data_IF_271475440963
#
_entry.id   IF_271475440963
#
_cell.length_a   1.000
_cell.length_b   1.000
_cell.length_c   1.000
_cell.angle_alpha   90.00
_cell.angle_beta   90.00
_cell.angle_gamma   90.00
#
_symmetry.space_group_name_H-M   'P 1'
#
loop_
_entity.id
_entity.type
_entity.pdbx_description
1 polymer ?
#
# COMPACT_ATOMS: atom_id res chain seq x y z
N UNK A 1 -72.91 -30.55 23.61
CA UNK A 1 -73.09 -32.46 23.46
C UNK A 1 -71.50 -32.88 24.18
N UNK A 2 -71.51 -34.20 24.61
CA UNK A 2 -70.37 -34.45 25.41
C UNK A 2 -68.77 -34.20 25.19
N UNK A 3 -68.36 -34.50 26.32
CA UNK A 3 -68.44 -34.13 27.92
C UNK A 3 -66.79 -35.08 28.23
N UNK A 4 -65.88 -34.71 29.41
CA UNK A 4 -65.30 -35.44 30.06
C UNK A 4 -64.14 -35.46 29.41
N UNK A 5 -63.34 -35.78 30.16
CA UNK A 5 -62.83 -35.93 31.76
C UNK A 5 -61.60 -35.57 32.34
N UNK A 6 -61.09 -35.25 33.44
CA UNK A 6 -59.65 -34.55 34.11
C UNK A 6 -59.03 -35.78 34.46
N UNK A 7 -57.62 -35.48 35.28
CA UNK A 7 -56.86 -35.71 36.09
C UNK A 7 -55.43 -35.25 35.36
N UNK A 8 -54.75 -34.25 36.35
CA UNK A 8 -54.73 -34.11 38.02
C UNK A 8 -53.77 -35.01 38.39
N UNK A 9 -52.32 -34.62 39.19
CA UNK A 9 -52.24 -34.75 40.12
C UNK A 9 -50.81 -34.08 39.92
N UNK A 10 -49.80 -33.15 41.36
CA UNK A 10 -49.24 -32.35 41.46
C UNK A 10 -48.62 -32.64 42.77
N UNK A 11 -47.03 -32.22 42.89
CA UNK A 11 -46.77 -32.33 44.07
C UNK A 11 -45.21 -32.09 43.85
N UNK A 12 -45.10 -30.64 44.90
CA UNK A 12 -43.67 -30.10 44.84
C UNK A 12 -42.37 -31.30 45.80
N UNK A 13 -40.85 -30.63 45.96
CA UNK A 13 -40.20 -31.37 46.35
C UNK A 13 -39.64 -30.91 48.01
N UNK A 14 -38.38 -31.93 48.59
CA UNK A 14 -37.37 -31.21 49.47
C UNK A 14 -36.36 -31.96 49.83
N UNK A 15 -35.40 -31.28 50.28
CA UNK A 15 -33.95 -32.46 51.36
C UNK A 15 -33.20 -32.88 49.98
N UNK A 16 -31.77 -32.21 49.99
CA UNK A 16 -31.04 -31.91 50.91
C UNK A 16 -30.17 -33.18 51.40
N UNK A 17 -28.63 -33.20 51.19
CA UNK A 17 -27.73 -33.54 52.88
C UNK A 17 -25.98 -33.26 52.17
N UNK A 18 -25.19 -33.00 53.24
CA UNK A 18 -24.56 -31.77 53.47
C UNK A 18 -23.38 -32.45 54.25
N UNK A 19 -22.19 -33.36 53.31
CA UNK A 19 -21.32 -33.85 54.91
C UNK A 19 -19.75 -33.43 53.94
N UNK A 20 -18.77 -33.57 54.54
CA UNK A 20 -18.13 -32.98 55.73
C UNK A 20 -16.86 -33.67 55.85
N UNK A 21 -15.41 -32.89 56.44
CA UNK A 21 -14.37 -33.51 56.48
C UNK A 21 -13.94 -34.18 57.68
N UNK A 22 -12.84 -35.23 57.56
CA UNK A 22 -12.14 -34.91 58.26
C UNK A 22 -10.22 -34.48 57.74
N UNK A 23 -9.41 -34.06 57.99
CA UNK A 23 -8.12 -33.99 57.58
C UNK A 23 -7.02 -34.38 58.92
N UNK A 24 -5.66 -34.63 58.80
CA UNK A 24 -4.94 -34.89 59.84
C UNK A 24 -3.15 -34.59 59.03
N UNK A 25 -2.78 -33.70 60.02
CA UNK A 25 -1.08 -33.55 59.98
C UNK A 25 -0.30 -34.64 60.20
N UNK A 26 0.44 -35.19 59.06
CA UNK A 26 1.73 -35.87 59.53
C UNK A 26 2.91 -35.24 58.80
N UNK A 27 4.26 -35.28 59.31
CA UNK A 27 5.37 -34.43 59.25
C UNK A 27 6.77 -35.58 59.19
N UNK A 28 7.82 -35.37 58.19
CA UNK A 28 9.00 -35.99 58.48
C UNK A 28 9.00 -37.54 58.26
N UNK A 29 10.31 -38.07 58.14
CA UNK A 29 11.80 -37.82 57.98
C UNK A 29 12.39 -38.81 56.68
N UNK A 30 13.57 -38.43 55.96
CA UNK A 30 14.88 -38.58 56.07
C UNK A 30 14.76 -40.51 54.59
N UNK A 31 15.60 -40.58 54.23
CA UNK A 31 16.95 -40.80 54.03
C UNK A 31 17.86 -40.59 52.89
N UNK A 32 18.88 -40.09 52.49
CA UNK A 32 20.89 -39.87 51.55
C UNK A 32 20.22 -40.93 50.40
N UNK A 33 20.82 -40.43 49.26
CA UNK A 33 22.16 -40.28 49.30
C UNK A 33 22.86 -39.77 48.42
N UNK A 34 23.48 -38.56 48.20
CA UNK A 34 24.80 -38.62 47.77
C UNK A 34 25.68 -36.73 48.36
N UNK A 35 26.97 -36.86 48.30
CA UNK A 35 27.71 -36.20 49.47
C UNK A 35 29.21 -35.68 49.04
N UNK A 36 29.81 -35.23 49.73
CA UNK A 36 31.13 -33.96 49.56
C UNK A 36 31.25 -32.90 48.26
N UNK A 37 31.66 -31.67 48.67
CA UNK A 37 32.12 -30.86 49.21
C UNK A 37 32.86 -30.00 48.73
N UNK A 38 33.50 -28.77 49.23
CA UNK A 38 34.01 -28.50 50.91
C UNK A 38 33.72 -26.72 50.59
N UNK A 39 33.42 -25.87 51.59
CA UNK A 39 33.09 -24.99 51.89
C UNK A 39 33.70 -23.41 50.98
N UNK A 40 33.33 -22.41 51.72
CA UNK A 40 32.92 -21.57 52.86
C UNK A 40 32.68 -19.72 51.86
N UNK A 41 32.26 -18.94 52.98
CA UNK A 41 31.24 -18.37 53.84
C UNK A 41 30.51 -17.36 53.65
N UNK A 42 29.48 -16.64 54.31
CA UNK A 42 28.74 -15.61 55.11
C UNK A 42 28.28 -14.59 53.65
N UNK A 43 27.12 -14.15 53.18
CA UNK A 43 25.97 -13.09 54.09
C UNK A 43 26.69 -11.71 53.48
N UNK A 44 25.67 -10.89 54.18
CA UNK A 44 24.33 -10.55 54.32
C UNK A 44 23.19 -9.90 53.36
N UNK A 45 22.15 -9.63 54.02
CA UNK A 45 20.75 -8.79 53.96
C UNK A 45 20.72 -7.38 52.81
N UNK A 46 19.54 -7.46 52.33
CA UNK A 46 18.87 -5.99 51.70
C UNK A 46 18.03 -5.09 52.95
N UNK A 47 18.33 -3.70 52.65
CA UNK A 47 17.59 -2.87 53.43
C UNK A 47 16.66 -2.27 52.98
N UNK A 48 15.54 -2.32 53.68
CA UNK A 48 14.04 -1.68 53.89
C UNK A 48 14.84 0.03 53.66
N UNK A 49 13.71 1.00 53.10
CA UNK A 49 14.01 2.37 53.60
C UNK A 49 12.80 3.15 53.48
N UNK A 50 12.78 4.04 54.52
CA UNK A 50 11.78 4.76 55.08
C UNK A 50 11.62 5.80 56.28
N UNK A 51 11.34 7.43 55.60
CA UNK A 51 11.14 8.00 56.59
C UNK A 51 12.33 9.40 56.71
N UNK A 52 13.10 10.41 55.96
CA UNK A 52 12.45 11.62 56.36
C UNK A 52 13.19 12.17 57.89
N UNK A 53 14.11 13.28 57.63
CA UNK A 53 13.78 14.85 58.12
C UNK A 53 15.25 16.03 57.09
N UNK A 54 14.84 16.85 57.61
CA UNK A 54 15.45 18.07 56.86
C UNK A 54 16.63 18.43 57.74
N UNK A 55 17.66 18.92 57.03
CA UNK A 55 18.02 20.63 57.52
C UNK A 55 18.86 21.21 55.65
N UNK A 56 18.66 22.54 55.98
CA UNK A 56 19.70 23.85 55.79
C UNK A 56 19.86 23.35 54.22
N UNK A 57 19.79 24.98 53.67
CA UNK A 57 20.79 25.29 52.24
C UNK A 57 21.73 25.77 52.03
N UNK A 58 22.43 25.62 50.83
CA UNK A 58 24.11 25.39 50.33
C UNK A 58 24.20 25.17 49.11
N UNK A 59 24.12 26.40 48.05
CA UNK A 59 24.41 26.06 46.59
C UNK A 59 25.10 25.51 45.34
N UNK A 60 25.12 25.44 44.20
CA UNK A 60 26.04 25.16 43.30
C UNK A 60 25.33 23.65 42.87
N UNK A 61 25.73 23.25 41.19
CA UNK A 61 26.78 21.82 40.72
C UNK A 61 25.63 21.03 40.08
N UNK A 62 24.31 21.11 40.29
CA UNK A 62 23.37 19.88 39.66
C UNK A 62 22.11 19.83 38.99
N UNK A 63 22.09 21.03 38.18
CA UNK A 63 21.32 21.01 36.95
C UNK A 63 21.21 20.30 35.69
N UNK A 64 22.67 20.49 35.12
CA UNK A 64 22.86 20.10 33.83
C UNK A 64 22.46 18.17 33.68
N UNK A 65 23.28 17.87 34.53
CA UNK A 65 23.48 16.26 34.55
C UNK A 65 21.69 15.98 33.92
N UNK A 66 20.92 16.09 34.47
CA UNK A 66 19.22 15.14 34.67
C UNK A 66 18.99 15.66 33.49
N UNK A 67 19.01 17.15 32.61
CA UNK A 67 18.59 17.61 32.01
C UNK A 67 18.97 16.49 30.23
N UNK A 68 19.95 16.39 30.56
CA UNK A 68 21.27 15.75 29.26
C UNK A 68 20.57 14.50 28.86
N UNK A 69 20.50 13.28 30.37
CA UNK A 69 19.90 12.29 30.40
C UNK A 69 18.47 12.65 29.75
N UNK A 70 17.33 13.16 30.40
CA UNK A 70 15.94 12.86 29.65
C UNK A 70 15.88 13.83 28.11
N UNK A 71 16.89 14.34 27.84
CA UNK A 71 16.87 15.13 26.56
C UNK A 71 17.37 13.38 25.20
N UNK A 72 18.34 12.97 26.16
CA UNK A 72 18.53 11.40 25.19
C UNK A 72 17.61 10.62 25.19
N UNK A 73 17.11 10.44 26.64
CA UNK A 73 16.66 8.83 26.68
C UNK A 73 14.94 9.33 25.81
N UNK A 74 14.78 10.70 25.83
CA UNK A 74 13.43 11.29 24.84
C UNK A 74 14.18 11.13 23.35
N UNK A 75 15.21 11.60 22.71
CA UNK A 75 15.27 12.11 21.37
C UNK A 75 15.90 10.43 20.97
N UNK A 76 16.38 9.41 21.75
CA UNK A 76 16.47 7.51 21.29
C UNK A 76 14.98 6.96 21.16
N UNK A 77 14.30 7.36 21.71
CA UNK A 77 13.19 6.79 21.93
C UNK A 77 11.75 7.43 20.71
N UNK A 78 11.98 8.78 20.65
CA UNK A 78 11.03 9.35 19.61
C UNK A 78 11.54 9.36 18.60
N UNK A 79 12.96 9.70 18.20
CA UNK A 79 13.19 9.51 16.48
C UNK A 79 13.06 8.03 15.46
N UNK A 80 12.93 6.66 16.19
CA UNK A 80 12.79 5.71 15.62
C UNK A 80 11.12 5.97 14.97
N UNK A 81 10.04 6.80 15.99
CA UNK A 81 8.82 6.51 15.50
C UNK A 81 8.51 7.57 14.16
N UNK A 82 9.34 8.61 14.28
CA UNK A 82 8.23 9.73 12.92
C UNK A 82 9.75 9.44 12.01
N UNK A 83 10.88 8.50 11.68
CA UNK A 83 11.59 8.26 10.82
C UNK A 83 10.63 7.25 9.84
N UNK A 84 10.11 6.38 11.01
CA UNK A 84 9.20 5.04 10.16
C UNK A 84 8.26 5.86 9.54
N UNK A 85 7.36 6.94 10.11
CA UNK A 85 6.10 7.42 9.68
C UNK A 85 6.46 8.19 8.45
N UNK A 86 7.37 8.82 8.28
CA UNK A 86 8.12 10.20 7.30
C UNK A 86 8.63 8.65 5.72
N UNK A 87 9.07 7.67 6.38
CA UNK A 87 9.61 6.78 4.99
C UNK A 87 7.93 6.25 4.39
N UNK A 88 6.81 5.85 5.38
CA UNK A 88 5.84 5.16 4.93
C UNK A 88 5.33 6.55 3.87
N UNK A 89 5.40 7.74 4.42
CA UNK A 89 4.65 8.79 3.58
C UNK A 89 5.61 8.73 2.20
N UNK A 90 6.92 8.88 2.29
CA UNK A 90 7.59 8.82 1.26
C UNK A 90 7.36 7.95 0.42
N UNK A 91 7.44 6.80 0.53
CA UNK A 91 7.23 5.38 -0.11
C UNK A 91 5.44 5.65 -1.01
N UNK A 92 4.70 6.11 -0.29
CA UNK A 92 3.50 6.03 -0.59
C UNK A 92 3.43 7.40 -1.87
N UNK A 93 3.83 8.69 -1.54
CA UNK A 93 3.52 9.91 -2.10
C UNK A 93 4.90 9.87 -3.34
N UNK A 94 6.25 9.37 -2.88
CA UNK A 94 7.12 9.28 -4.31
C UNK A 94 6.69 8.22 -5.33
N UNK A 95 6.46 6.65 -4.65
CA UNK A 95 6.27 5.25 -5.44
C UNK A 95 4.86 5.86 -6.16
N UNK A 96 3.58 6.35 -5.77
CA UNK A 96 2.44 6.20 -6.74
C UNK A 96 2.69 7.90 -7.64
N UNK A 97 3.51 8.47 -7.00
CA UNK A 97 3.22 9.81 -7.95
C UNK A 97 4.66 9.41 -9.24
N UNK A 98 5.15 8.55 -8.89
CA UNK A 98 6.39 8.28 -10.21
C UNK A 98 5.74 6.94 -11.11
N UNK A 99 4.74 6.38 -10.26
CA UNK A 99 4.15 5.28 -10.93
C UNK A 99 3.40 5.99 -11.92
N UNK A 100 2.46 7.44 -11.68
CA UNK A 100 1.72 7.91 -12.45
C UNK A 100 1.97 8.08 -13.76
N UNK A 101 3.55 9.19 -13.67
CA UNK A 101 4.02 9.02 -14.44
C UNK A 101 4.25 8.15 -15.53
N UNK A 102 5.07 7.29 -14.79
CA UNK A 102 5.50 5.94 -15.98
C UNK A 102 4.30 5.67 -16.74
N UNK A 103 2.82 5.26 -15.77
CA UNK A 103 1.80 4.86 -16.24
C UNK A 103 1.42 5.74 -17.69
N UNK A 104 1.17 7.18 -17.44
CA UNK A 104 0.85 8.08 -18.44
C UNK A 104 2.04 8.26 -19.99
N UNK A 105 2.91 7.84 -20.39
CA UNK A 105 3.96 7.11 -20.73
C UNK A 105 3.77 6.36 -21.12
N UNK A 106 3.46 5.17 -20.90
CA UNK A 106 3.02 3.70 -21.84
C UNK A 106 1.26 4.04 -22.25
N UNK A 107 0.50 4.76 -21.38
CA UNK A 107 -0.56 4.89 -22.10
C UNK A 107 -0.73 5.46 -23.36
N UNK A 108 0.22 6.59 -23.77
CA UNK A 108 0.20 7.21 -24.86
C UNK A 108 0.61 6.60 -26.52
N UNK A 109 1.82 6.01 -25.73
CA UNK A 109 2.09 5.25 -26.90
C UNK A 109 0.98 3.89 -27.42
N UNK A 110 0.61 3.05 -26.10
CA UNK A 110 -0.16 1.71 -26.23
C UNK A 110 -1.29 1.56 -25.28
N UNK A 111 -2.47 2.76 -25.24
CA UNK A 111 -3.34 2.76 -24.56
C UNK A 111 -4.64 1.23 -24.22
N UNK A 112 -4.05 -0.16 -24.65
CA UNK A 112 -4.20 -0.93 -24.62
C UNK A 112 -3.80 -2.04 -23.59
N UNK A 113 -2.63 -1.39 -23.03
CA UNK A 113 -1.58 -1.80 -22.40
C UNK A 113 -1.91 -2.62 -21.03
N UNK A 114 -2.92 -1.96 -20.74
CA UNK A 114 -3.30 -1.90 -19.17
C UNK A 114 -3.49 -3.30 -17.85
N UNK A 115 -3.94 -4.51 -18.80
CA UNK A 115 -3.75 -5.80 -18.00
C UNK A 115 -2.23 -6.35 -18.22
N UNK A 116 -1.33 -5.90 -18.97
CA UNK A 116 0.15 -5.97 -18.80
C UNK A 116 0.59 -5.53 -18.07
N UNK A 117 0.69 -4.47 -18.11
CA UNK A 117 0.79 -3.11 -17.10
C UNK A 117 0.71 -3.63 -15.56
N UNK A 118 -0.23 -4.41 -15.62
CA UNK A 118 -1.35 -4.60 -14.31
C UNK A 118 -0.57 -6.20 -13.72
N UNK A 119 0.02 -6.99 -14.53
CA UNK A 119 0.41 -8.12 -14.59
C UNK A 119 1.84 -7.88 -14.08
N UNK A 120 2.62 -7.08 -14.96
CA UNK A 120 3.60 -7.24 -14.64
C UNK A 120 4.12 -6.20 -13.25
N UNK A 121 3.39 -5.43 -12.72
CA UNK A 121 3.62 -5.00 -11.00
C UNK A 121 3.16 -6.08 -10.03
N UNK A 122 1.92 -6.73 -10.40
CA UNK A 122 1.98 -7.92 -9.07
C UNK A 122 3.25 -9.17 -9.62
N UNK A 123 3.75 -9.22 -11.04
CA UNK A 123 4.84 -9.96 -11.18
C UNK A 123 6.45 -9.48 -10.40
N UNK A 124 6.39 -8.41 -10.41
CA UNK A 124 8.16 -8.16 -9.86
C UNK A 124 7.39 -7.34 -8.59
N UNK A 125 6.50 -7.23 -7.77
CA UNK A 125 6.12 -7.52 -6.54
C UNK A 125 6.11 -8.58 -5.77
N UNK A 126 5.43 -9.57 -6.60
CA UNK A 126 5.70 -11.03 -5.97
C UNK A 126 7.41 -11.96 -6.09
N UNK A 127 8.35 -11.28 -7.46
CA UNK A 127 9.80 -11.82 -7.35
C UNK A 127 10.57 -10.90 -6.23
N UNK A 128 10.16 -9.35 -6.03
CA UNK A 128 10.85 -8.27 -4.80
C UNK A 128 10.38 -9.12 -3.45
N UNK A 129 9.57 -10.14 -3.76
CA UNK A 129 9.21 -10.59 -1.96
C UNK A 129 9.19 -11.82 -1.43
N UNK A 130 9.16 -12.79 -2.50
CA UNK A 130 9.63 -14.04 -2.60
C UNK A 130 10.67 -14.46 -1.53
N UNK A 131 11.70 -13.71 -1.73
CA UNK A 131 13.29 -14.07 -0.78
C UNK A 131 12.84 -13.81 0.22
N UNK A 132 12.40 -12.87 1.01
CA UNK A 132 11.83 -12.58 2.35
C UNK A 132 11.20 -13.80 2.67
N UNK A 133 11.14 -14.59 2.17
CA UNK A 133 9.80 -15.45 2.83
C UNK A 133 10.63 -17.04 2.14
N UNK A 134 11.70 -17.45 1.44
CA UNK A 134 12.06 -18.64 1.43
C UNK A 134 12.78 -18.76 2.82
N UNK A 135 12.77 -20.22 3.07
CA UNK A 135 13.79 -20.53 4.15
C UNK A 135 13.82 -21.72 3.67
N UNK A 136 15.45 -22.49 3.60
CA UNK A 136 16.03 -23.68 3.24
C UNK A 136 15.58 -24.56 4.37
N UNK A 137 15.55 -24.35 6.15
CA UNK A 137 15.06 -25.20 7.12
C UNK A 137 13.23 -25.65 6.85
N UNK A 138 13.13 -24.76 6.00
CA UNK A 138 11.32 -25.35 5.64
C UNK A 138 10.64 -26.28 4.96
N UNK A 139 12.20 -26.99 4.13
CA UNK A 139 12.04 -28.21 3.27
C UNK A 139 11.08 -27.93 1.74
N UNK A 140 11.19 -29.25 0.72
CA UNK A 140 10.51 -28.86 0.17
C UNK A 140 8.97 -29.12 0.24
N UNK A 141 8.48 -29.76 1.26
CA UNK A 141 6.92 -29.90 1.75
C UNK A 141 6.74 -28.81 2.17
N UNK A 142 6.94 -27.40 2.46
CA UNK A 142 6.79 -26.06 2.55
C UNK A 142 6.73 -25.01 1.54
N UNK A 143 7.58 -26.26 0.83
CA UNK A 143 7.59 -25.61 -0.76
C UNK A 143 9.04 -24.39 -0.74
N UNK A 144 9.72 -24.52 0.52
CA UNK A 144 11.15 -24.10 0.88
C UNK A 144 10.24 -22.40 1.38
N UNK A 145 8.90 -22.43 2.30
CA UNK A 145 8.09 -21.27 2.88
C UNK A 145 8.15 -21.01 3.83
N UNK A 146 8.80 -20.30 4.82
CA UNK A 146 8.53 -19.86 5.70
C UNK A 146 7.68 -19.97 6.71
N UNK A 147 7.39 -20.38 7.68
CA UNK A 147 6.32 -20.57 8.64
C UNK A 147 5.52 -19.68 8.73
N UNK A 148 3.71 -19.10 8.14
CA UNK A 148 3.28 -18.33 8.41
C UNK A 148 2.54 -18.13 9.94
N UNK A 149 2.37 -16.06 10.38
CA UNK A 149 1.82 -16.11 11.40
C UNK A 149 0.82 -16.22 11.30
N UNK A 150 -0.15 -15.75 9.80
CA UNK A 150 -1.65 -15.72 9.73
C UNK A 150 -2.08 -17.05 9.07
N UNK A 151 -2.73 -17.35 9.15
CA UNK A 151 -3.89 -18.59 8.24
C UNK A 151 -3.48 -18.72 7.25
N UNK A 152 -3.38 -19.73 5.75
CA UNK A 152 -3.38 -19.29 4.66
C UNK A 152 -4.86 -19.12 3.71
N UNK A 153 -5.88 -19.51 4.90
CA UNK A 153 -7.63 -19.09 4.75
C UNK A 153 -7.79 -17.79 5.02
N UNK A 154 -6.98 -16.88 5.65
CA UNK A 154 -7.00 -15.48 5.79
C UNK A 154 -6.95 -14.38 4.75
N UNK A 155 -5.37 -15.61 4.48
CA UNK A 155 -4.58 -14.65 3.26
C UNK A 155 -5.55 -14.91 1.63
N UNK A 156 -6.25 -15.91 1.90
CA UNK A 156 -6.87 -16.44 0.48
C UNK A 156 -8.30 -15.48 0.22
N UNK A 157 -9.02 -15.09 1.58
CA UNK A 157 -9.78 -14.45 1.75
C UNK A 157 -9.62 -12.45 0.87
N UNK A 158 -8.50 -12.31 2.03
CA UNK A 158 -7.65 -11.17 1.68
C UNK A 158 -7.74 -11.00 -0.11
N UNK A 159 -6.47 -11.88 -0.41
CA UNK A 159 -6.35 -11.92 -1.94
C UNK A 159 -7.62 -11.92 -2.39
N UNK A 160 -9.00 -12.45 -2.45
CA UNK A 160 -9.74 -12.66 -3.12
C UNK A 160 -11.06 -11.37 -3.13
N UNK A 161 -10.31 -10.43 -2.29
CA UNK A 161 -11.19 -9.34 -2.08
C UNK A 161 -9.86 -7.89 -2.90
N UNK A 162 -8.72 -8.44 -2.65
CA UNK A 162 -7.39 -7.47 -3.45
C UNK A 162 -7.71 -7.85 -4.77
N UNK A 163 -7.95 -8.67 -5.35
CA UNK A 163 -7.66 -9.45 -7.18
C UNK A 163 -8.85 -8.57 -7.65
N UNK A 164 -10.30 -9.11 -7.19
CA UNK A 164 -11.26 -8.57 -7.56
C UNK A 164 -11.50 -6.91 -7.42
N UNK A 165 -11.28 -6.16 -6.41
CA UNK A 165 -11.00 -4.44 -6.56
C UNK A 165 -10.09 -4.38 -7.38
N UNK A 166 -8.78 -4.90 -7.70
CA UNK A 166 -8.37 -4.28 -8.80
C UNK A 166 -8.34 -4.42 -10.25
N UNK A 167 -8.80 -5.97 -10.54
CA UNK A 167 -9.69 -6.01 -11.84
C UNK A 167 -10.88 -5.30 -12.21
N UNK A 168 -11.81 -4.99 -11.38
CA UNK A 168 -12.84 -4.05 -11.81
C UNK A 168 -12.76 -2.99 -11.57
N UNK A 169 -11.38 -2.61 -10.64
CA UNK A 169 -11.05 -1.07 -11.26
C UNK A 169 -10.21 -0.61 -12.35
N UNK A 170 -9.64 -1.82 -13.02
CA UNK A 170 -9.07 -1.75 -14.33
C UNK A 170 -9.97 -2.24 -15.53
N UNK A 171 -11.07 -2.74 -15.23
CA UNK A 171 -11.96 -3.41 -16.31
C UNK A 171 -13.07 -2.11 -16.51
N UNK A 172 -13.26 -1.60 -15.60
CA UNK A 172 -13.87 -0.37 -15.43
C UNK A 172 -13.64 0.38 -16.64
N UNK A 173 -12.27 0.90 -17.00
CA UNK A 173 -11.85 1.55 -18.40
C UNK A 173 -12.48 1.19 -19.64
N UNK A 174 -12.61 0.32 -19.81
CA UNK A 174 -13.25 -1.01 -20.83
C UNK A 174 -14.98 -0.43 -21.32
N UNK A 175 -15.49 0.58 -19.94
CA UNK A 175 -17.05 0.81 -20.02
C UNK A 175 -16.70 2.33 -20.33
N UNK A 176 -16.11 3.13 -21.14
CA UNK A 176 -15.59 4.56 -21.61
C UNK A 176 -15.66 5.15 -20.60
N UNK A 177 -15.31 4.99 -19.51
CA UNK A 177 -15.37 5.81 -18.35
C UNK A 177 -13.74 6.45 -18.41
N UNK A 178 -13.40 7.98 -18.19
CA UNK A 178 -12.64 8.85 -18.57
C UNK A 178 -11.62 8.52 -17.11
N UNK A 179 -10.84 9.04 -17.08
CA UNK A 179 -9.78 9.03 -16.24
C UNK A 179 -9.96 10.00 -14.83
N UNK A 180 -10.49 10.81 -15.13
CA UNK A 180 -11.28 12.02 -14.14
C UNK A 180 -12.56 11.59 -13.86
N UNK A 181 -13.10 11.06 -14.55
CA UNK A 181 -14.51 10.38 -13.92
C UNK A 181 -14.44 9.22 -12.76
N UNK A 182 -13.55 8.50 -13.17
CA UNK A 182 -12.76 7.15 -12.06
C UNK A 182 -11.99 8.06 -11.21
N UNK A 183 -11.21 9.05 -11.29
CA UNK A 183 -10.79 9.56 -9.91
C UNK A 183 -12.40 10.48 -8.95
N UNK A 184 -13.36 10.78 -9.53
CA UNK A 184 -14.12 11.48 -9.13
C UNK A 184 -15.35 10.02 -8.58
N UNK A 185 -15.32 9.07 -9.35
CA UNK A 185 -16.06 8.18 -8.35
C UNK A 185 -15.43 7.61 -7.66
N UNK A 186 -13.94 6.98 -7.88
CA UNK A 186 -13.25 6.53 -6.40
C UNK A 186 -13.16 7.29 -5.69
N UNK A 187 -13.30 8.54 -5.19
CA UNK A 187 -13.38 9.89 -4.47
C UNK A 187 -13.92 9.55 -3.20
N UNK A 188 -14.99 8.69 -3.18
CA UNK A 188 -16.18 8.49 -1.93
C UNK A 188 -15.75 7.30 -1.20
N UNK A 189 -14.74 6.96 -1.73
CA UNK A 189 -13.82 5.92 -0.97
C UNK A 189 -13.61 5.72 0.49
N UNK A 190 -13.41 6.93 1.38
CA UNK A 190 -13.53 7.01 2.59
C UNK A 190 -14.99 7.01 3.13
N UNK A 191 -16.40 7.84 2.54
CA UNK A 191 -17.79 8.01 2.63
C UNK A 191 -18.20 6.10 3.01
N UNK A 192 -17.63 5.11 1.56
CA UNK A 192 -18.09 3.73 1.73
C UNK A 192 -17.25 3.19 2.60
N UNK A 193 -15.94 3.32 2.87
CA UNK A 193 -15.33 3.06 4.81
C UNK A 193 -16.10 3.22 5.72
N UNK A 194 -16.68 4.64 6.08
CA UNK A 194 -17.44 5.07 7.00
C UNK A 194 -18.99 3.95 6.86
N UNK A 195 -19.34 4.05 6.17
CA UNK A 195 -20.94 2.95 5.84
C UNK A 195 -20.82 2.07 6.29
N UNK A 196 -19.79 0.94 5.40
CA UNK A 196 -19.41 -0.22 5.58
C UNK A 196 -19.17 -0.40 7.20
N UNK A 197 -18.18 0.63 8.06
CA UNK A 197 -17.52 0.51 9.21
C UNK A 197 -18.59 0.30 10.43
N UNK A 198 -19.61 1.57 9.64
CA UNK A 198 -20.35 1.72 10.41
C UNK A 198 -21.60 0.84 11.11
N UNK A 199 -21.88 -0.12 9.68
CA UNK A 199 -23.19 -1.01 9.38
C UNK A 199 -22.75 -2.30 10.14
N UNK A 200 -21.04 -2.60 9.53
CA UNK A 200 -20.79 -3.77 9.76
C UNK A 200 -19.59 -4.08 10.86
N UNK A 201 -19.33 -3.31 11.59
CA UNK A 201 -18.25 -3.06 12.30
C UNK A 201 -18.26 -2.39 13.58
N UNK A 202 -20.06 -1.75 13.73
CA UNK A 202 -20.07 -1.02 14.82
C UNK A 202 -19.34 0.36 15.29
N UNK A 203 -18.59 0.49 14.28
CA UNK A 203 -17.54 2.11 14.64
C UNK A 203 -18.63 2.97 14.58
N UNK A 204 -18.80 3.67 15.60
CA UNK A 204 -18.95 5.33 15.23
C UNK A 204 -17.65 6.16 15.49
N UNK A 205 -18.01 7.01 14.40
CA UNK A 205 -17.84 8.38 13.88
C UNK A 205 -17.73 9.38 14.88
N UNK A 206 -16.65 10.53 14.48
CA UNK A 206 -17.10 12.03 15.50
C UNK A 206 -17.94 12.92 14.18
N UNK A 207 -18.43 13.76 14.62
CA UNK A 207 -18.86 15.10 13.62
C UNK A 207 -17.41 15.34 13.27
N UNK A 208 -16.29 15.34 13.09
CA UNK A 208 -15.16 16.18 13.01
C UNK A 208 -14.75 15.12 11.68
N UNK A 209 -14.74 13.98 11.89
CA UNK A 209 -14.46 12.40 11.13
C UNK A 209 -15.37 13.11 9.93
N UNK A 210 -16.26 12.99 10.05
CA UNK A 210 -17.81 12.84 8.87
C UNK A 210 -16.90 14.40 8.42
N UNK A 211 -17.45 15.21 8.68
CA UNK A 211 -16.96 16.94 7.71
C UNK A 211 -15.70 16.68 6.98
N UNK A 212 -14.80 16.17 7.68
CA UNK A 212 -13.66 15.68 7.27
C UNK A 212 -13.75 15.12 5.90
N UNK A 213 -14.44 13.95 5.95
CA UNK A 213 -14.08 12.85 5.13
C UNK A 213 -15.51 13.63 3.72
N UNK A 214 -16.40 14.23 4.01
CA UNK A 214 -17.29 14.85 3.34
C UNK A 214 -15.90 16.07 2.22
N UNK A 215 -15.27 17.06 2.75
CA UNK A 215 -14.69 17.84 2.40
C UNK A 215 -13.65 17.21 1.64
N UNK A 216 -13.04 16.17 2.16
CA UNK A 216 -11.79 15.33 1.13
C UNK A 216 -12.47 15.13 -0.11
N UNK A 217 -14.12 14.31 -0.34
CA UNK A 217 -14.28 13.71 -1.00
C UNK A 217 -14.97 14.90 -2.37
N UNK A 218 -15.45 16.11 -1.80
CA UNK A 218 -15.56 17.01 -2.48
C UNK A 218 -14.34 18.09 -2.81
N UNK A 219 -13.46 18.00 -2.59
CA UNK A 219 -12.08 18.52 -2.56
C UNK A 219 -11.44 17.68 -3.95
N UNK A 220 -11.92 16.30 -3.84
CA UNK A 220 -10.92 15.94 -4.79
C UNK A 220 -12.07 15.37 -5.91
N UNK A 221 -13.46 15.89 -5.98
CA UNK A 221 -14.36 15.90 -7.05
C UNK A 221 -14.43 16.99 -7.86
N UNK A 222 -13.90 18.37 -7.15
CA UNK A 222 -13.89 19.56 -7.32
C UNK A 222 -12.49 20.15 -8.29
N UNK A 223 -11.61 19.15 -8.08
CA UNK A 223 -10.03 19.02 -8.57
C UNK A 223 -9.91 18.48 -9.69
N UNK A 224 -11.08 17.44 -9.66
CA UNK A 224 -11.04 16.71 -10.90
C UNK A 224 -12.42 17.03 -12.29
N UNK A 225 -12.87 17.80 -12.23
CA UNK A 225 -13.96 18.23 -12.57
C UNK A 225 -13.08 19.40 -13.38
N UNK A 226 -12.27 20.13 -12.63
CA UNK A 226 -11.63 21.29 -13.28
C UNK A 226 -10.48 21.01 -14.09
N UNK A 227 -9.90 19.93 -13.54
CA UNK A 227 -8.58 19.44 -14.20
C UNK A 227 -9.02 19.36 -15.65
N UNK A 228 -10.10 18.07 -15.73
CA UNK A 228 -11.32 18.19 -17.04
C UNK A 228 -11.64 18.92 -18.11
N UNK A 229 -11.69 19.85 -17.43
CA UNK A 229 -12.58 21.20 -17.98
C UNK A 229 -11.06 22.00 -18.70
N UNK A 230 -10.31 21.97 -17.79
CA UNK A 230 -9.11 22.44 -18.47
C UNK A 230 -8.31 22.22 -19.58
N UNK A 231 -8.42 20.44 -19.50
CA UNK A 231 -7.39 19.80 -20.48
C UNK A 231 -8.75 19.69 -21.83
N UNK A 232 -9.98 20.04 -21.54
CA UNK A 232 -10.86 20.44 -22.53
C UNK A 232 -11.44 18.42 -22.89
N UNK A 233 -11.15 17.97 -21.95
CA UNK A 233 -11.97 16.35 -21.79
C UNK A 233 -13.67 16.80 -21.68
N UNK A 234 -13.91 15.84 -22.45
CA UNK A 234 -15.72 15.92 -22.64
C UNK A 234 -16.23 14.79 -21.60
N UNK A 235 -16.35 14.95 -20.95
CA UNK A 235 -17.44 14.15 -19.65
C UNK A 235 -18.64 13.79 -19.89
N UNK A 236 -18.64 13.58 -21.03
CA UNK A 236 -20.31 13.71 -22.17
C UNK A 236 -20.53 12.00 -21.56
N UNK A 237 -21.60 11.93 -21.13
CA UNK A 237 -21.98 10.36 -21.66
C UNK A 237 -23.13 9.81 -22.64
N UNK A 238 -22.03 9.49 -23.91
CA UNK A 238 -22.06 9.37 -24.89
C UNK A 238 -23.78 8.50 -24.92
N UNK A 239 -24.58 8.73 -25.53
CA UNK A 239 -25.94 8.33 -25.36
C UNK A 239 -26.45 7.40 -25.87
N UNK A 240 -25.23 6.34 -26.93
CA UNK A 240 -25.48 5.12 -27.41
C UNK A 240 -25.57 4.10 -26.73
N UNK A 241 -24.88 4.37 -25.54
CA UNK A 241 -25.01 3.35 -24.21
C UNK A 241 -24.68 4.08 -22.78
N UNK A 242 -25.88 4.59 -22.46
CA UNK A 242 -26.31 4.42 -20.86
C UNK A 242 -25.93 3.32 -20.11
N UNK A 243 -26.66 2.32 -20.77
CA UNK A 243 -26.19 0.81 -20.25
C UNK A 243 -24.94 0.28 -19.84
N UNK A 244 -24.25 0.84 -21.23
CA UNK A 244 -22.46 0.42 -20.63
C UNK A 244 -22.22 1.31 -19.54
N UNK A 245 -22.50 2.83 -19.51
CA UNK A 245 -21.65 3.73 -19.02
C UNK A 245 -22.36 3.22 -17.37
N UNK A 246 -23.86 3.35 -17.31
CA UNK A 246 -24.17 2.14 -16.21
C UNK A 246 -23.61 1.10 -15.68
N UNK A 247 -23.60 -0.14 -16.24
CA UNK A 247 -22.33 -0.85 -15.81
C UNK A 247 -21.11 -0.57 -15.52
N UNK A 248 -20.41 0.42 -16.37
CA UNK A 248 -19.56 1.41 -15.46
C UNK A 248 -19.00 1.94 -14.50
N UNK A 249 -20.60 2.12 -13.93
CA UNK A 249 -20.72 3.25 -12.53
C UNK A 249 -20.83 1.99 -11.38
N UNK A 250 -21.42 0.95 -11.69
CA UNK A 250 -21.99 -0.46 -11.38
C UNK A 250 -20.90 -0.90 -10.72
N UNK A 251 -19.94 -1.62 -11.12
CA UNK A 251 -18.55 -1.92 -11.48
C UNK A 251 -17.62 -1.14 -10.52
N UNK A 252 -17.62 0.31 -10.47
CA UNK A 252 -16.95 1.22 -9.89
C UNK A 252 -17.43 1.36 -8.33
N UNK A 253 -18.85 1.06 -8.33
CA UNK A 253 -19.54 1.59 -6.19
C UNK A 253 -19.42 0.17 -6.09
N UNK A 254 -19.52 -0.82 -7.18
CA UNK A 254 -18.98 -2.48 -6.47
C UNK A 254 -18.00 -2.62 -6.07
N UNK A 255 -16.77 -2.23 -6.87
CA UNK A 255 -15.27 -2.27 -6.53
C UNK A 255 -14.90 -1.25 -5.27
N UNK A 256 -15.43 -0.48 -5.01
CA UNK A 256 -15.23 0.57 -3.49
C UNK A 256 -16.02 -0.09 -2.42
N UNK A 257 -17.59 -0.79 -2.23
CA UNK A 257 -17.25 -1.59 -1.29
C UNK A 257 -16.33 -2.50 -0.94
N UNK A 258 -16.51 -3.04 -2.04
CA UNK A 258 -15.26 -4.17 -1.97
C UNK A 258 -13.70 -4.13 -1.04
N UNK A 259 -12.99 -2.56 -1.66
CA UNK A 259 -12.07 -2.14 -1.27
C UNK A 259 -12.43 -1.59 0.39
N UNK A 260 -14.03 -0.97 0.59
CA UNK A 260 -14.37 -0.69 1.75
C UNK A 260 -14.25 -2.34 2.69
N UNK A 261 -14.70 -2.90 2.89
CA UNK A 261 -14.74 -4.66 2.90
C UNK A 261 -13.09 -4.63 3.48
N UNK A 262 -12.39 -4.69 2.25
CA UNK A 262 -10.80 -5.32 2.14
C UNK A 262 -9.86 -4.86 3.18
N UNK A 263 -10.76 -3.56 3.66
CA UNK A 263 -9.89 -2.48 4.14
C UNK A 263 -10.19 -2.99 5.80
N UNK A 264 -11.46 -3.28 6.26
CA UNK A 264 -11.77 -3.38 7.58
C UNK A 264 -11.41 -5.03 7.96
N UNK A 265 -11.00 -6.09 6.68
CA UNK A 265 -11.09 -7.35 7.17
C UNK A 265 -9.35 -6.96 7.36
N UNK A 266 -8.74 -6.19 7.15
CA UNK A 266 -7.41 -6.49 7.01
C UNK A 266 -7.03 -5.30 8.03
N UNK A 267 -7.82 -4.55 9.21
CA UNK A 267 -7.80 -3.85 10.26
C UNK A 267 -7.72 -5.29 10.82
N UNK A 268 -9.16 -5.88 10.88
CA UNK A 268 -9.85 -6.88 11.80
C UNK A 268 -8.25 -8.11 11.85
N UNK A 269 -7.57 -8.48 11.10
CA UNK A 269 -6.65 -9.32 10.99
C UNK A 269 -5.45 -8.83 11.45
N UNK A 270 -4.93 -8.21 11.09
CA UNK A 270 -3.33 -7.17 11.94
C UNK A 270 -4.20 -6.77 13.07
N UNK A 271 -5.19 -6.45 13.86
CA UNK A 271 -6.06 -6.45 15.44
C UNK A 271 -5.96 -7.78 15.78
N UNK A 272 -5.77 -8.74 15.25
CA UNK A 272 -5.77 -10.27 15.72
C UNK A 272 -4.75 -11.05 15.74
N UNK A 273 -4.16 -10.85 15.01
CA UNK A 273 -2.69 -11.62 14.51
C UNK A 273 -1.45 -10.61 15.34
N UNK A 274 -1.87 -9.26 14.75
CA UNK A 274 -0.41 -8.86 15.13
C UNK A 274 -0.04 -7.46 13.78
N UNK A 275 0.22 -6.52 14.82
CA UNK A 275 0.24 -5.57 13.07
C UNK A 275 1.89 -4.74 12.70
N UNK A 276 2.67 -6.35 12.87
CA UNK A 276 4.09 -6.51 11.79
C UNK A 276 4.12 -7.17 10.64
N UNK A 277 3.05 -8.12 10.64
CA UNK A 277 2.52 -9.15 9.12
C UNK A 277 2.38 -8.09 7.91
N UNK A 278 3.11 -6.93 7.85
CA UNK A 278 2.17 -6.65 6.63
C UNK A 278 3.13 -7.00 5.40
N UNK A 279 4.31 -7.87 5.88
CA UNK A 279 5.08 -8.13 4.93
C UNK A 279 4.40 -9.75 4.34
N UNK A 280 3.95 -10.41 5.02
CA UNK A 280 2.70 -11.32 4.68
C UNK A 280 1.43 -10.95 3.57
N UNK A 281 0.76 -10.04 4.23
CA UNK A 281 -0.02 -9.31 3.30
C UNK A 281 0.20 -9.16 2.04
N UNK A 282 1.60 -8.37 1.62
CA UNK A 282 2.06 -8.27 0.43
C UNK A 282 2.27 -9.23 -0.51
N UNK A 283 2.91 -10.07 0.15
CA UNK A 283 4.12 -11.09 -0.43
C UNK A 283 2.29 -12.15 -0.97
N UNK A 284 1.60 -12.65 -0.05
CA UNK A 284 0.58 -13.32 -0.18
C UNK A 284 -0.89 -12.62 -1.42
N UNK A 285 -1.11 -11.30 -1.13
CA UNK A 285 -1.93 -11.03 -1.57
C UNK A 285 -1.53 -10.23 -3.36
N UNK A 286 -0.40 -10.86 -3.72
CA UNK A 286 0.18 -10.86 -5.47
C UNK A 286 0.64 -12.09 -5.79
N UNK A 287 1.80 -12.83 -4.97
CA UNK A 287 1.58 -14.45 -5.42
C UNK A 287 0.84 -14.93 -5.43
N UNK A 288 -0.52 -15.35 -4.67
CA UNK A 288 -1.62 -15.95 -5.03
C UNK A 288 -2.63 -15.38 -5.60
N UNK A 289 -2.36 -14.31 -6.25
CA UNK A 289 -3.61 -13.47 -7.52
C UNK A 289 -2.73 -13.77 -9.02
N UNK A 290 -1.27 -13.70 -9.01
CA UNK A 290 -0.65 -14.88 -10.65
C UNK A 290 -1.47 -15.74 -11.30
N UNK A 291 -1.47 -17.00 -10.55
CA UNK A 291 -2.48 -17.52 -11.08
C UNK A 291 -3.77 -17.49 -11.39
N UNK A 292 -4.51 -16.38 -10.78
CA UNK A 292 -5.34 -15.80 -11.63
C UNK A 292 -5.71 -15.05 -13.07
N UNK A 293 -4.22 -14.36 -13.73
CA UNK A 293 -3.94 -14.03 -15.07
C UNK A 293 -3.80 -15.54 -16.07
N UNK A 294 -3.86 -16.63 -15.93
CA UNK A 294 -3.71 -17.68 -16.64
C UNK A 294 -4.94 -17.42 -17.81
N UNK A 295 -6.26 -17.25 -17.91
CA UNK A 295 -6.83 -16.59 -18.30
C UNK A 295 -6.98 -15.86 -19.72
N UNK A 296 -5.93 -14.79 -18.89
CA UNK A 296 -5.54 -13.60 -19.75
C UNK A 296 -4.37 -13.76 -20.76
N UNK A 297 -3.63 -15.27 -20.48
CA UNK A 297 -2.12 -15.44 -21.06
C UNK A 297 -2.48 -14.94 -22.64
N UNK A 298 -2.90 -15.11 -23.24
CA UNK A 298 -2.98 -14.74 -24.79
C UNK A 298 -3.07 -13.70 -25.23
N UNK A 299 -3.90 -12.66 -24.27
CA UNK A 299 -3.46 -11.31 -24.70
C UNK A 299 -2.39 -10.80 -23.75
N UNK A 300 -1.81 -11.12 -22.55
CA UNK A 300 -0.52 -10.90 -22.17
C UNK A 300 0.39 -10.88 -22.91
N UNK A 301 0.35 -11.68 -23.70
CA UNK A 301 1.57 -13.02 -24.28
C UNK A 301 1.63 -11.66 -25.60
N UNK A 302 0.80 -11.47 -26.06
CA UNK A 302 -0.04 -10.77 -27.50
C UNK A 302 0.57 -9.07 -27.36
N UNK A 303 0.09 -8.67 -26.15
CA UNK A 303 0.39 -7.38 -25.40
C UNK A 303 1.95 -6.87 -25.45
N UNK A 304 2.65 -7.86 -24.61
CA UNK A 304 4.10 -8.26 -24.80
C UNK A 304 4.74 -8.50 -26.07
N UNK A 305 4.35 -8.93 -26.98
CA UNK A 305 5.19 -9.05 -28.05
C UNK A 305 5.12 -7.99 -28.58
N UNK A 306 3.89 -7.33 -28.60
CA UNK A 306 3.49 -5.54 -29.41
C UNK A 306 4.57 -4.64 -28.51
N UNK A 307 4.80 -5.30 -27.56
CA UNK A 307 5.85 -3.58 -26.92
C UNK A 307 7.24 -3.94 -26.70
N UNK A 308 7.72 -5.48 -26.95
CA UNK A 308 8.99 -6.01 -27.15
C UNK A 308 9.29 -5.38 -28.87
N UNK A 309 8.48 -5.86 -30.24
CA UNK A 309 9.37 -5.87 -30.96
C UNK A 309 8.77 -4.32 -31.56
N UNK A 310 8.55 -3.51 -31.05
CA UNK A 310 8.55 -1.83 -31.36
C UNK A 310 10.16 -1.83 -30.97
N UNK A 311 10.88 -1.55 -32.27
CA UNK A 311 12.23 -1.10 -32.33
C UNK A 311 11.81 0.61 -31.81
N UNK A 312 13.76 0.82 -30.89
CA UNK A 312 13.81 2.33 -30.73
C UNK A 312 13.30 3.63 -31.87
N UNK A 313 12.40 4.16 -31.66
CA UNK A 313 12.51 5.33 -33.12
C UNK A 313 13.63 5.93 -32.60
N UNK A 314 14.68 5.60 -34.20
CA UNK A 314 15.49 6.00 -34.37
C UNK A 314 15.00 7.62 -35.18
N UNK A 315 15.01 8.69 -34.58
CA UNK A 315 14.54 9.75 -34.96
C UNK A 315 15.82 10.13 -36.11
N UNK A 316 15.59 10.19 -37.04
CA UNK A 316 15.86 10.58 -38.66
C UNK A 316 15.43 12.08 -38.72
N UNK A 317 16.07 12.96 -38.80
CA UNK A 317 15.71 14.29 -39.16
C UNK A 317 15.02 14.67 -40.00
N UNK A 318 13.58 14.89 -39.61
CA UNK A 318 12.79 15.64 -40.88
C UNK A 318 13.48 17.06 -40.89
N UNK A 319 14.08 17.23 -42.73
CA UNK A 319 14.91 18.25 -43.14
C UNK A 319 13.55 18.35 -43.85
N UNK A 320 12.90 19.49 -43.41
CA UNK A 320 12.01 20.31 -44.11
C UNK A 320 12.11 20.90 -45.71
N UNK A 321 11.06 20.03 -46.51
CA UNK A 321 11.07 19.49 -47.77
C UNK A 321 9.93 20.45 -48.84
N UNK A 322 10.24 21.86 -48.77
CA UNK A 322 8.87 22.34 -49.71
C UNK A 322 9.69 22.53 -51.07
N UNK A 323 9.39 21.47 -51.48
CA UNK A 323 9.36 21.85 -53.32
C UNK A 323 8.36 20.40 -53.78
N UNK A 324 7.63 19.70 -55.04
CA UNK A 324 7.14 21.34 -55.46
C UNK A 324 6.95 20.85 -57.25
N UNK A 325 5.94 20.25 -57.64
CA UNK A 325 4.99 19.63 -58.79
C UNK A 325 5.88 18.32 -58.87
N UNK A 326 5.01 17.01 -59.62
CA UNK A 326 5.54 16.23 -60.67
C UNK A 326 4.89 16.19 -62.00
N UNK A 327 4.83 15.71 -62.63
CA UNK A 327 5.64 14.05 -62.84
C UNK A 327 5.89 13.63 -63.92
N UNK A 328 6.24 12.45 -64.43
CA UNK A 328 6.11 11.17 -63.73
C UNK A 328 7.43 10.09 -64.32
N UNK A 329 6.85 8.59 -64.27
CA UNK A 329 7.26 7.17 -64.90
C UNK A 329 8.91 6.95 -65.18
N UNK A 330 8.56 5.63 -65.60
CA UNK A 330 9.80 4.43 -65.85
C UNK A 330 10.95 4.79 -65.43
N UNK A 331 11.84 3.33 -65.57
CA UNK A 331 11.78 2.17 -65.48
C UNK A 331 12.97 1.36 -65.31
N UNK A 332 12.85 -0.08 -64.95
CA UNK A 332 14.39 -1.09 -64.81
C UNK A 332 15.47 -0.85 -64.50
N UNK A 333 15.29 -1.99 -63.58
CA UNK A 333 16.66 -3.21 -63.81
C UNK A 333 18.45 -2.53 -63.21
N UNK A 334 19.07 -2.57 -61.66
CA UNK A 334 20.02 -4.14 -61.73
C UNK A 334 20.88 -3.75 -60.52
N UNK A 335 21.62 -4.60 -60.69
CA UNK A 335 22.33 -4.88 -59.08
C UNK A 335 22.29 -5.79 -58.14
N UNK A 336 22.85 -6.82 -57.98
CA UNK A 336 22.58 -7.88 -57.10
C UNK A 336 24.01 -8.72 -56.75
N UNK A 337 24.52 -7.88 -55.69
CA UNK A 337 25.87 -8.27 -55.02
C UNK A 337 26.18 -7.63 -53.43
N UNK A 338 26.36 -7.77 -52.77
CA UNK A 338 26.69 -9.02 -51.99
C UNK A 338 26.95 -9.24 -50.64
N UNK A 339 26.94 -9.88 -49.92
CA UNK A 339 26.92 -9.77 -48.26
C UNK A 339 28.40 -10.22 -47.51
N UNK A 340 28.84 -9.05 -46.89
CA UNK A 340 29.90 -9.39 -46.13
C UNK A 340 29.23 -8.67 -44.65
N UNK A 341 29.55 -9.19 -43.65
CA UNK A 341 29.05 -8.58 -41.93
C UNK A 341 30.09 -7.76 -42.04
N UNK A 342 29.47 -6.84 -40.89
CA UNK A 342 30.15 -5.64 -39.99
C UNK A 342 29.31 -5.39 -38.78
N UNK A 343 29.66 -5.37 -37.64
CA UNK A 343 29.00 -5.76 -36.55
C UNK A 343 28.77 -4.14 -35.79
N UNK A 344 27.98 -3.48 -36.50
CA UNK A 344 27.60 -1.65 -35.85
C UNK A 344 27.08 -2.01 -34.38
N UNK A 345 27.54 -1.78 -33.30
CA UNK A 345 27.58 -1.20 -32.39
C UNK A 345 26.53 -0.37 -31.98
N UNK A 346 25.74 -0.85 -30.92
CA UNK A 346 24.90 0.51 -30.83
C UNK A 346 25.55 1.55 -30.05
N UNK A 347 25.63 2.56 -30.88
CA UNK A 347 26.07 4.02 -30.35
C UNK A 347 24.84 4.55 -29.64
N UNK A 348 25.58 4.66 -28.63
CA UNK A 348 24.39 5.25 -27.28
C UNK A 348 24.47 6.91 -27.15
N UNK A 349 23.82 7.39 -25.99
CA UNK A 349 23.52 8.94 -26.02
C UNK A 349 24.38 9.52 -24.88
N UNK A 350 25.43 10.50 -26.19
CA UNK A 350 26.37 10.77 -25.58
C UNK A 350 26.05 12.17 -24.39
N UNK A 351 25.61 12.19 -23.66
CA UNK A 351 25.35 13.18 -22.24
C UNK A 351 26.35 13.89 -21.97
N UNK A 352 26.21 15.69 -22.19
CA UNK A 352 27.88 16.40 -22.26
C UNK A 352 28.33 15.78 -20.71
N UNK A 353 30.00 15.97 -20.88
CA UNK A 353 30.72 15.71 -19.41
C UNK A 353 30.86 16.56 -18.71
N UNK A 354 30.22 16.20 -17.82
CA UNK A 354 30.26 16.79 -16.33
C UNK A 354 32.15 17.19 -16.31
N UNK A 355 32.29 18.40 -15.91
CA UNK A 355 33.75 18.56 -15.20
C UNK A 355 34.48 17.78 -14.54
N UNK A 356 35.53 17.39 -14.72
CA UNK A 356 36.35 16.15 -14.07
C UNK A 356 36.87 17.09 -12.57
N UNK A 357 36.45 16.35 -11.41
CA UNK A 357 36.64 16.52 -10.23
C UNK A 357 35.97 15.10 -9.03
N UNK A 358 37.09 14.92 -7.79
CA UNK A 358 36.45 14.12 -7.31
C UNK A 358 36.36 12.39 -7.51
N UNK A 359 37.78 12.48 -8.47
CA UNK A 359 37.73 10.89 -8.92
C UNK A 359 38.47 10.07 -7.40
N UNK A 360 37.63 9.74 -6.69
CA UNK A 360 37.98 9.03 -5.37
C UNK A 360 37.03 8.38 -4.60
N UNK A 361 36.88 6.96 -4.41
CA UNK A 361 36.27 6.36 -3.33
C UNK A 361 34.87 7.01 -3.21
N UNK A 362 34.22 6.32 -4.14
CA UNK A 362 32.65 5.67 -4.26
C UNK A 362 32.44 4.63 -5.02
N UNK A 363 32.19 3.29 -4.46
CA UNK A 363 32.03 1.96 -5.10
C UNK A 363 30.78 1.84 -5.98
N UNK A 364 29.73 2.17 -5.40
CA UNK A 364 28.30 2.51 -5.85
C UNK A 364 27.76 3.17 -7.64
N UNK A 365 29.32 4.17 -7.80
CA UNK A 365 29.23 4.71 -9.18
C UNK A 365 29.48 2.94 -10.14
N UNK A 366 30.18 2.14 -9.78
CA UNK A 366 30.24 1.35 -10.63
C UNK A 366 29.19 0.44 -11.12
N UNK A 367 28.17 0.09 -10.06
CA UNK A 367 27.04 -0.52 -10.28
C UNK A 367 26.13 0.03 -11.09
N UNK A 368 25.87 1.65 -11.13
CA UNK A 368 25.51 2.40 -12.08
C UNK A 368 25.98 2.74 -13.47
N UNK A 369 27.01 2.40 -13.45
CA UNK A 369 27.98 2.10 -15.22
C UNK A 369 27.19 0.78 -15.43
N UNK A 370 27.39 -0.35 -14.73
CA UNK A 370 26.92 -1.78 -14.70
C UNK A 370 25.31 -1.91 -15.17
N UNK A 371 24.40 -1.23 -14.56
CA UNK A 371 23.10 -0.78 -14.83
C UNK A 371 22.71 -0.50 -16.27
N UNK A 372 24.00 0.48 -16.42
CA UNK A 372 23.45 1.47 -17.26
C UNK A 372 24.09 0.37 -19.17
N UNK A 373 24.88 -0.21 -18.94
CA UNK A 373 25.14 -1.46 -20.06
C UNK A 373 23.70 -2.58 -20.24
N UNK A 374 23.01 -2.92 -19.10
CA UNK A 374 21.85 -3.58 -19.57
C UNK A 374 20.43 -2.61 -19.85
N UNK A 375 20.37 -1.74 -19.84
CA UNK A 375 19.31 -0.77 -20.46
C UNK A 375 19.69 -0.33 -21.93
N UNK A 376 20.92 -0.32 -22.43
CA UNK A 376 21.13 -0.37 -24.16
C UNK A 376 20.32 -1.27 -24.61
N UNK A 377 20.53 -2.50 -24.37
CA UNK A 377 19.59 -3.59 -25.25
C UNK A 377 18.02 -4.28 -25.05
N UNK A 378 17.50 -3.13 -23.89
CA UNK A 378 16.17 -3.16 -23.70
C UNK A 378 15.04 -2.26 -24.31
N UNK A 379 14.20 -2.54 -25.07
CA UNK A 379 13.56 -1.20 -25.52
C UNK A 379 13.29 -0.36 -24.91
N UNK A 380 13.05 0.70 -25.38
CA UNK A 380 12.79 2.03 -23.86
C UNK A 380 11.26 1.75 -23.45
N UNK A 381 9.94 1.54 -23.74
CA UNK A 381 9.04 0.50 -23.37
C UNK A 381 8.67 0.14 -22.65
N UNK A 382 9.75 -0.59 -22.67
CA UNK A 382 10.05 -2.05 -21.68
C UNK A 382 10.69 -1.15 -20.47
N UNK A 383 12.08 -0.20 -20.63
CA UNK A 383 11.71 0.60 -19.33
C UNK A 383 11.32 0.93 -18.27
N UNK A 384 10.35 1.66 -19.52
CA UNK A 384 8.79 2.60 -19.28
C UNK A 384 7.83 1.76 -17.64
N UNK A 385 8.15 0.03 -18.51
CA UNK A 385 7.08 -0.66 -18.17
C UNK A 385 7.63 -1.39 -16.62
N UNK A 386 9.23 -1.41 -16.13
CA UNK A 386 10.06 -1.96 -15.13
C UNK A 386 9.77 -0.78 -14.22
N UNK A 387 10.28 0.70 -14.61
CA UNK A 387 9.45 1.71 -13.58
C UNK A 387 8.59 1.75 -13.14
N UNK A 388 7.37 1.66 -14.25
CA UNK A 388 6.07 1.88 -13.55
C UNK A 388 5.59 0.65 -12.59
N UNK A 389 6.85 -0.35 -12.95
CA UNK A 389 6.34 -1.96 -11.58
C UNK A 389 7.06 -2.02 -10.52
N UNK A 390 8.36 -0.83 -10.56
CA UNK A 390 9.19 -0.84 -9.26
C UNK A 390 8.60 -0.12 -8.74
N UNK A 391 7.73 1.10 -9.31
CA UNK A 391 7.54 2.62 -8.63
C UNK A 391 5.87 2.27 -7.86
N UNK A 392 5.35 1.08 -8.45
CA UNK A 392 4.20 0.39 -7.70
C UNK A 392 4.50 -0.32 -6.14
N UNK A 393 5.66 -1.13 -6.88
CA UNK A 393 6.03 -2.13 -5.45
C UNK A 393 6.77 -0.89 -4.19
N UNK A 394 7.53 -0.03 -4.47
CA UNK A 394 7.52 0.62 -3.77
C UNK A 394 5.87 1.53 -3.10
N UNK A 395 5.07 2.06 -3.87
CA UNK A 395 3.78 2.87 -3.27
C UNK A 395 3.04 1.90 -2.48
N UNK A 396 2.92 0.00 -3.08
CA UNK A 396 1.57 -0.72 -2.56
C UNK A 396 2.66 -1.26 -1.07
N UNK A 397 3.81 -1.10 -1.11
CA UNK A 397 5.04 -1.25 -0.22
C UNK A 397 4.50 -0.16 1.47
N UNK A 398 4.98 0.71 1.07
CA UNK A 398 4.22 2.04 1.80
C UNK A 398 2.54 1.42 2.24
N UNK A 399 2.17 1.47 1.69
CA UNK A 399 0.27 1.34 1.64
C UNK A 399 0.02 0.10 2.97
N UNK A 400 0.79 -1.03 2.59
CA UNK A 400 0.28 -1.87 3.50
C UNK A 400 0.68 -2.00 4.74
N UNK A 401 2.56 -1.41 5.05
CA UNK A 401 3.09 -1.08 6.06
C UNK A 401 1.82 0.09 6.64
N UNK A 402 1.36 1.21 5.96
CA UNK A 402 0.45 2.05 6.32
C UNK A 402 -0.94 1.21 7.39
N UNK A 403 -1.40 0.24 6.57
CA UNK A 403 -2.56 -0.53 6.82
C UNK A 403 -2.53 -1.15 7.56
N UNK A 404 -1.54 -1.89 8.08
CA UNK A 404 -1.04 -2.25 9.46
C UNK A 404 -1.20 -1.81 10.72
N UNK A 405 -0.71 -0.22 10.31
CA UNK A 405 -0.56 0.42 11.26
C UNK A 405 -1.36 1.17 11.87
N UNK A 406 -2.45 1.49 10.79
CA UNK A 406 -3.36 3.00 11.28
C UNK A 406 -4.74 1.74 10.35
N UNK A 407 -6.21 2.81 10.48
CA UNK A 407 -7.10 1.93 10.70
C UNK A 407 -7.35 1.57 9.19
N UNK A 408 -8.12 1.44 8.48
CA UNK A 408 -8.95 0.77 7.42
C UNK A 408 -9.65 2.52 6.93
N UNK A 409 -10.43 3.33 7.54
CA UNK A 409 -10.21 4.82 7.15
C UNK A 409 -8.84 5.98 6.89
N UNK A 410 -8.42 5.25 7.68
CA UNK A 410 -6.84 6.15 7.71
C UNK A 410 -6.20 6.05 6.53
N UNK A 411 -5.81 4.70 5.87
CA UNK A 411 -5.46 4.50 5.00
C UNK A 411 -6.44 5.02 3.63
N UNK A 412 -7.59 4.96 4.01
CA UNK A 412 -8.38 5.76 2.49
C UNK A 412 -8.52 7.13 2.52
N UNK A 413 -8.46 7.39 3.56
CA UNK A 413 -8.06 9.26 3.94
C UNK A 413 -6.53 9.42 3.32
N UNK A 414 -5.45 9.15 3.49
CA UNK A 414 -4.25 8.99 3.34
C UNK A 414 -4.06 8.71 1.54
N UNK A 415 -4.88 8.13 1.19
CA UNK A 415 -4.90 7.29 -0.47
C UNK A 415 -5.49 8.49 -1.23
N UNK A 416 -6.69 9.00 -0.62
CA UNK A 416 -7.18 9.89 -1.26
C UNK A 416 -6.67 11.62 -1.54
N UNK A 417 -6.42 11.70 -0.62
CA UNK A 417 -5.06 12.98 -0.40
C UNK A 417 -3.70 12.76 -1.41
N UNK A 418 -2.72 11.31 -1.19
CA UNK A 418 -2.21 10.77 -2.42
C UNK A 418 -2.53 11.51 -3.92
N UNK A 419 -4.39 10.61 -4.36
CA UNK A 419 -4.56 11.40 -5.62
C UNK A 419 -4.26 12.61 -5.75
N UNK A 420 -4.47 13.65 -5.09
CA UNK A 420 -4.43 15.07 -5.26
C UNK A 420 -3.12 15.33 -5.29
N UNK A 421 -2.39 14.97 -4.82
CA UNK A 421 -1.04 15.32 -4.60
C UNK A 421 0.23 14.83 -5.78
N UNK A 422 -0.63 13.60 -6.15
CA UNK A 422 0.14 13.22 -7.64
C UNK A 422 -0.51 14.03 -8.65
N UNK A 423 -2.10 14.51 -8.69
CA UNK A 423 -2.87 14.99 -9.58
C UNK A 423 -1.89 16.89 -10.24
N UNK A 424 -1.62 17.24 -8.50
CA UNK A 424 -1.22 18.87 -8.20
C UNK A 424 0.42 18.58 -9.26
N UNK A 425 1.24 17.23 -8.73
CA UNK A 425 2.33 16.95 -8.90
C UNK A 425 2.73 16.86 -10.87
N UNK A 426 1.69 16.07 -11.38
CA UNK A 426 1.51 16.12 -12.86
C UNK A 426 1.35 17.47 -13.60
N UNK A 427 0.07 18.24 -12.93
CA UNK A 427 -0.12 19.59 -13.60
C UNK A 427 1.33 20.67 -13.52
N UNK A 428 2.02 20.57 -12.49
CA UNK A 428 3.45 20.97 -12.15
C UNK A 428 4.53 20.64 -13.32
N UNK A 429 4.53 19.63 -13.23
CA UNK A 429 6.02 18.70 -14.31
C UNK A 429 5.16 18.69 -15.51
N UNK A 430 4.46 18.73 -16.23
CA UNK A 430 3.73 18.92 -17.49
C UNK A 430 3.27 20.26 -17.90
N UNK A 431 4.17 21.74 -16.86
CA UNK A 431 4.07 22.66 -17.06
C UNK A 431 2.41 23.14 -17.29
N UNK A 432 1.19 22.41 -17.10
CA UNK A 432 -0.26 22.72 -17.66
C UNK A 432 -0.52 24.01 -16.82
N UNK A 433 -1.54 24.97 -17.10
CA UNK A 433 -2.51 26.00 -16.77
C UNK A 433 -2.94 25.64 -15.43
N UNK A 434 -2.55 25.52 -14.15
CA UNK A 434 -3.12 25.33 -12.66
C UNK A 434 -4.52 25.96 -12.94
N UNK A 435 -5.91 25.72 -13.12
CA UNK A 435 -6.85 26.09 -12.91
C UNK A 435 -7.46 26.27 -11.25
N UNK A 436 -8.02 27.28 -11.15
CA UNK A 436 -8.74 27.78 -10.18
C UNK A 436 -9.69 26.76 -9.40
N UNK A 437 -10.39 26.14 -9.97
CA UNK A 437 -11.25 24.83 -9.58
C UNK A 437 -9.83 23.97 -8.51
N UNK A 438 -8.84 23.70 -9.22
CA UNK A 438 -7.44 22.46 -9.19
C UNK A 438 -7.56 23.00 -7.24
N UNK A 439 -6.97 24.19 -7.53
CA UNK A 439 -6.10 25.56 -6.02
C UNK A 439 -7.64 24.94 -5.08
N UNK A 440 -9.16 25.45 -5.70
CA UNK A 440 -9.66 25.22 -4.50
C UNK A 440 -10.24 23.80 -3.88
N UNK A 441 -9.77 22.81 -5.30
CA UNK A 441 -10.27 21.32 -4.70
C UNK A 441 -9.27 20.80 -3.46
N UNK A 442 -7.51 21.63 -3.89
CA UNK A 442 -6.76 21.21 -3.17
C UNK A 442 -7.05 21.51 -2.01
N UNK A 443 -7.47 23.00 -1.61
CA UNK A 443 -7.14 23.42 -0.10
C UNK A 443 -8.69 22.61 0.50
N UNK A 444 -9.75 22.04 -0.11
CA UNK A 444 -10.43 21.06 0.93
C UNK A 444 -9.94 20.10 1.32
N UNK A 445 -9.06 19.40 0.51
CA UNK A 445 -8.93 18.25 0.56
C UNK A 445 -7.77 18.07 1.67
N UNK A 446 -6.90 19.58 1.60
CA UNK A 446 -5.50 19.38 2.75
C UNK A 446 -6.77 19.85 4.25
N UNK A 447 -7.66 20.42 4.15
CA UNK A 447 -8.41 21.35 5.17
C UNK A 447 -9.42 20.17 5.73
N UNK A 448 -9.57 19.22 4.88
CA UNK A 448 -9.96 17.80 5.26
C UNK A 448 -9.20 16.75 5.80
N UNK A 449 -7.80 16.21 5.30
CA UNK A 449 -7.04 15.71 6.00
C UNK A 449 -6.18 16.38 7.00
N UNK A 450 -6.22 17.65 7.57
CA UNK A 450 -6.06 18.09 8.43
C UNK A 450 -6.97 17.80 9.76
N UNK A 451 -8.20 18.19 9.10
CA UNK A 451 -9.34 17.87 10.40
C UNK A 451 -9.39 16.41 10.72
N UNK A 452 -9.28 15.28 9.89
CA UNK A 452 -9.05 14.34 10.01
C UNK A 452 -7.86 13.90 11.30
N UNK A 453 -6.82 14.63 10.82
CA UNK A 453 -5.55 13.92 11.38
C UNK A 453 -5.65 14.43 12.64
N UNK A 454 -6.27 15.42 13.75
CA UNK A 454 -6.58 17.01 14.21
C UNK A 454 -7.65 15.86 15.10
N UNK A 455 -8.81 15.05 14.63
CA UNK A 455 -9.73 14.41 15.39
C UNK A 455 -9.45 13.42 15.38
N UNK A 456 -8.62 12.22 14.90
CA UNK A 456 -7.93 10.72 15.21
C UNK A 456 -6.99 11.11 16.20
N UNK A 457 -6.54 12.45 16.25
CA UNK A 457 -5.54 12.44 17.73
C UNK A 457 -6.23 12.86 18.93
N UNK A 458 -7.61 13.06 18.86
CA UNK A 458 -8.54 13.74 20.49
C UNK A 458 -8.20 12.42 21.24
N UNK A 459 -7.96 13.11 22.46
CA UNK A 459 -8.13 11.60 23.76
C UNK A 459 -9.95 11.68 23.47
N UNK A 460 -9.84 10.42 23.23
CA UNK A 460 -10.94 9.64 23.77
C UNK A 460 -11.39 9.68 25.75
N UNK A 461 -11.79 10.65 26.01
CA UNK A 461 -12.49 10.54 27.13
C UNK A 461 -13.24 9.15 27.52
N UNK A 462 -12.80 8.35 28.46
CA UNK A 462 -13.52 7.47 28.99
C UNK A 462 -14.82 8.05 30.60
N UNK A 463 -16.18 8.07 29.53
CA UNK A 463 -16.83 8.84 30.78
C UNK A 463 -16.94 7.24 31.57
N UNK A 464 -16.76 7.46 32.74
CA UNK A 464 -16.48 6.62 34.00
C UNK A 464 -18.22 6.25 33.85
N UNK A 465 -18.90 5.03 33.63
CA UNK A 465 -20.03 4.74 34.16
C UNK A 465 -20.21 4.59 35.82
N UNK A 466 -20.70 5.00 36.36
CA UNK A 466 -20.72 5.28 37.56
C UNK A 466 -22.44 3.94 37.48
N UNK A 467 -21.68 3.21 38.25
CA UNK A 467 -22.73 2.11 38.76
C UNK A 467 -23.22 2.16 40.02
#
# INVERSE_FOLDING_TARGET
MSARKDTVYDRNPVSTQTESKPGADYKLETTLTSGNGINNVDAEMVPKQAKRNNEVMGPTGATSGHLTSVISATTHTVLPQWTNIILMFSLIFGGCCANVFALEAIIKDQPSSGPLITFAQFLLTAVLTVPGFLSVSAGPHSLYLSPRAIPLRSWLVYTAFFVTVNLLNNWAFAYRISVPLHIILRSGGPVASMIIGYLFNAKRYSRGQILAVLMLTLGVVTAALADAKAKGQSMNVESTSATTTLVGFTILALAMILSAFQGIYADRLYAKYGRDHWKEALFYSHTLSLPLFLPAYAQLVSQWRMLFSTYPPTSGPEILGMTGMGPPSHASSAGLEGISSSEESCEGWRFASIPGGISGQIPILKDIFQLHSIFTCVPTRVIYLLINALTQYLCIRGVHRLSAKSSSLTVTVVLNVRKLVSLLLSIYLFGNALSPGVLMGALFVFIGGALYGIEGARPKVKTAKND
#
